data_IF_805988207178
#
_entry.id   IF_805988207178
#
_cell.length_a   1.000
_cell.length_b   1.000
_cell.length_c   1.000
_cell.angle_alpha   90.00
_cell.angle_beta   90.00
_cell.angle_gamma   90.00
#
_symmetry.space_group_name_H-M   'P 1'
#
loop_
_entity.id
_entity.type
_entity.pdbx_description
1 polymer ?
#
# COMPACT_ATOMS: atom_id res chain seq x y z
N UNK A 1 -22.09 22.92 8.44
CA UNK A 1 -21.78 22.78 9.66
C UNK A 1 -21.21 22.17 11.00
N UNK A 2 -22.02 22.44 11.56
CA UNK A 2 -22.22 21.48 12.90
C UNK A 2 -22.50 20.09 12.63
N UNK A 3 -22.93 19.46 11.11
CA UNK A 3 -22.82 17.98 11.08
C UNK A 3 -21.26 17.65 10.42
N UNK A 4 -20.56 18.45 9.81
CA UNK A 4 -19.36 18.34 9.32
C UNK A 4 -18.38 18.38 10.99
N UNK A 5 -18.62 19.19 11.68
CA UNK A 5 -17.72 19.38 13.14
C UNK A 5 -18.30 18.19 13.63
N UNK A 6 -19.38 17.57 14.13
CA UNK A 6 -19.73 16.43 14.06
C UNK A 6 -19.05 14.90 13.99
N UNK A 7 -18.91 15.12 12.44
CA UNK A 7 -18.49 14.34 11.85
C UNK A 7 -16.57 14.30 12.17
N UNK A 8 -16.27 15.56 12.14
CA UNK A 8 -15.06 15.57 12.33
C UNK A 8 -14.43 15.16 14.46
N UNK A 9 -15.59 14.67 14.84
CA UNK A 9 -15.39 14.39 16.36
C UNK A 9 -16.03 13.08 16.65
N UNK A 10 -15.83 11.83 15.55
CA UNK A 10 -16.48 10.60 15.20
C UNK A 10 -18.45 10.84 15.88
N UNK A 11 -18.77 11.63 16.20
CA UNK A 11 -20.17 11.49 16.71
C UNK A 11 -21.06 11.75 15.00
N UNK A 12 -20.93 10.26 14.61
CA UNK A 12 -21.04 9.85 13.49
C UNK A 12 -22.87 10.42 13.28
N UNK A 13 -23.47 9.82 14.20
CA UNK A 13 -25.43 10.07 14.41
C UNK A 13 -25.69 11.56 14.15
N UNK A 14 -25.31 12.10 15.52
CA UNK A 14 -25.40 13.90 15.36
C UNK A 14 -24.80 14.66 14.19
N UNK A 15 -23.55 14.07 13.63
CA UNK A 15 -23.28 14.38 12.03
C UNK A 15 -24.63 14.33 10.99
N UNK A 16 -25.15 12.86 11.23
CA UNK A 16 -25.88 12.58 9.92
C UNK A 16 -27.27 13.74 10.18
N UNK A 17 -27.94 13.64 11.51
CA UNK A 17 -29.09 14.36 11.82
C UNK A 17 -28.87 16.16 11.33
N UNK A 18 -27.28 16.23 11.81
CA UNK A 18 -27.76 17.94 11.47
C UNK A 18 -27.46 18.07 9.93
N UNK A 19 -27.00 17.33 9.66
CA UNK A 19 -26.83 17.29 7.99
C UNK A 19 -27.90 16.65 6.82
N UNK A 20 -29.07 15.77 7.49
CA UNK A 20 -30.03 15.89 6.90
C UNK A 20 -30.68 17.11 7.53
N UNK A 21 -31.19 17.69 8.74
CA UNK A 21 -31.73 18.58 8.65
C UNK A 21 -31.20 19.77 7.58
N UNK A 22 -30.05 20.03 7.45
CA UNK A 22 -29.65 20.79 6.57
C UNK A 22 -30.13 20.93 5.21
N UNK A 23 -30.18 19.74 4.84
CA UNK A 23 -30.44 19.35 3.15
C UNK A 23 -32.14 19.37 3.01
N UNK A 24 -33.11 19.14 3.54
CA UNK A 24 -34.13 19.21 4.05
C UNK A 24 -34.80 20.93 3.85
N UNK A 25 -33.65 21.79 4.41
CA UNK A 25 -33.86 23.39 4.06
C UNK A 25 -32.88 24.09 3.19
N UNK A 26 -32.31 23.40 2.36
CA UNK A 26 -31.56 23.97 1.44
C UNK A 26 -31.38 23.61 -0.34
N UNK A 27 -31.51 24.51 -1.15
CA UNK A 27 -31.91 23.90 -2.60
C UNK A 27 -30.83 22.97 -2.87
N UNK A 28 -30.66 21.81 -3.94
CA UNK A 28 -30.20 21.00 -4.73
C UNK A 28 -29.50 22.11 -5.43
N UNK A 29 -29.73 22.71 -6.08
CA UNK A 29 -28.82 23.95 -7.10
C UNK A 29 -27.37 24.65 -6.07
N UNK A 30 -27.75 24.80 -4.89
CA UNK A 30 -26.57 25.09 -4.09
C UNK A 30 -25.47 24.72 -3.95
N UNK A 31 -24.27 25.46 -3.41
CA UNK A 31 -22.94 24.97 -3.66
C UNK A 31 -23.37 23.92 -1.57
N UNK A 32 -23.91 25.01 -0.85
CA UNK A 32 -23.83 24.19 0.56
C UNK A 32 -24.54 22.65 0.59
N UNK A 33 -25.67 22.62 -0.34
CA UNK A 33 -26.55 21.25 -0.46
C UNK A 33 -25.42 20.03 -0.78
N UNK A 34 -24.64 20.64 -1.86
CA UNK A 34 -23.82 19.88 -2.55
C UNK A 34 -22.68 19.00 -1.33
N UNK A 35 -21.97 20.56 -0.51
CA UNK A 35 -21.13 19.78 0.31
C UNK A 35 -22.06 19.67 1.62
N UNK A 36 -23.32 19.33 2.25
CA UNK A 36 -23.75 18.42 2.85
C UNK A 36 -23.97 17.24 2.36
N UNK A 37 -24.12 17.15 1.11
CA UNK A 37 -24.83 16.11 0.91
C UNK A 37 -23.21 14.82 0.52
N UNK A 38 -22.00 15.36 0.34
CA UNK A 38 -20.64 15.06 0.64
C UNK A 38 -20.24 14.31 1.99
N UNK A 39 -20.65 15.53 2.90
CA UNK A 39 -20.67 15.03 3.90
C UNK A 39 -21.14 13.98 4.94
N UNK A 40 -22.74 13.65 4.42
CA UNK A 40 -23.47 12.72 4.15
C UNK A 40 -22.87 11.64 3.99
N UNK A 41 -22.63 11.33 2.86
CA UNK A 41 -22.11 10.65 1.84
C UNK A 41 -20.63 9.83 2.95
N UNK A 42 -19.83 10.84 3.42
CA UNK A 42 -19.06 10.24 4.28
C UNK A 42 -19.18 9.54 5.21
N UNK A 43 -20.30 10.14 6.22
CA UNK A 43 -21.54 9.72 7.12
C UNK A 43 -21.58 7.78 6.99
N UNK A 44 -22.19 7.87 5.93
CA UNK A 44 -22.76 6.52 5.12
C UNK A 44 -21.26 5.71 5.07
N UNK A 45 -20.27 5.81 4.79
CA UNK A 45 -19.17 5.51 4.55
C UNK A 45 -18.88 4.94 5.68
N UNK A 46 -18.27 5.95 6.72
CA UNK A 46 -17.72 5.54 8.20
C UNK A 46 -18.88 4.33 8.63
N UNK A 47 -20.16 4.50 8.89
CA UNK A 47 -21.05 3.21 9.10
C UNK A 47 -21.16 1.89 8.16
N UNK A 48 -20.13 2.13 7.18
CA UNK A 48 -20.11 0.98 6.52
C UNK A 48 -20.98 0.46 5.00
N UNK A 49 -21.96 1.49 5.25
CA UNK A 49 -23.20 1.64 3.70
C UNK A 49 -22.35 2.20 3.00
N UNK A 50 -21.50 1.52 2.13
CA UNK A 50 -20.74 1.72 0.99
C UNK A 50 -21.31 2.18 -0.15
N UNK A 51 -22.60 1.37 -0.50
CA UNK A 51 -23.40 1.64 -1.51
C UNK A 51 -24.41 2.71 -1.54
N UNK A 52 -25.09 3.51 -0.19
CA UNK A 52 -25.30 4.60 -0.18
C UNK A 52 -24.62 5.99 -0.30
N UNK A 53 -22.98 5.47 0.53
CA UNK A 53 -21.88 6.67 0.10
C UNK A 53 -21.54 7.23 -0.84
N UNK A 54 -21.37 5.78 -2.26
CA UNK A 54 -20.72 5.87 -3.28
C UNK A 54 -22.23 6.90 -4.00
N UNK A 55 -23.00 6.62 -4.22
CA UNK A 55 -24.59 7.06 -4.73
C UNK A 55 -23.97 8.97 -4.45
N UNK A 56 -24.02 9.04 -3.48
CA UNK A 56 -23.79 10.83 -3.27
C UNK A 56 -22.05 11.20 -3.50
N UNK A 57 -21.78 10.03 -3.19
CA UNK A 57 -20.11 10.74 -4.17
C UNK A 57 -20.21 10.66 -5.48
N UNK A 58 -20.63 10.13 -6.28
CA UNK A 58 -21.09 10.06 -7.67
C UNK A 58 -21.59 11.32 -8.20
N UNK A 59 -22.33 11.53 -7.33
CA UNK A 59 -23.77 12.89 -7.92
C UNK A 59 -22.78 13.87 -7.77
N UNK A 60 -21.64 13.92 -7.00
CA UNK A 60 -21.13 15.17 -6.54
C UNK A 60 -19.58 15.06 -7.01
N UNK A 61 -18.73 14.13 -7.44
CA UNK A 61 -17.21 14.11 -7.88
C UNK A 61 -16.81 14.88 -9.63
N UNK A 62 -18.12 15.23 -10.17
CA UNK A 62 -18.07 16.03 -11.20
C UNK A 62 -17.63 16.90 -11.44
N UNK A 63 -16.60 17.59 -11.74
CA UNK A 63 -15.97 19.14 -11.89
C UNK A 63 -16.51 19.96 -12.63
N UNK A 64 -16.68 20.07 -13.68
CA UNK A 64 -17.15 20.69 -14.59
C UNK A 64 -18.48 21.04 -14.44
N UNK A 65 -19.16 20.38 -13.79
CA UNK A 65 -20.96 21.30 -13.32
C UNK A 65 -20.30 22.12 -11.86
N UNK A 66 -19.22 22.66 -11.58
CA UNK A 66 -19.16 23.19 -10.16
C UNK A 66 -18.71 24.65 -11.24
N UNK A 67 -19.78 26.01 -9.85
CA UNK A 67 -19.08 27.29 -9.96
C UNK A 67 -18.03 27.27 -9.23
N UNK A 68 -16.95 27.55 -9.60
CA UNK A 68 -15.69 27.86 -8.87
C UNK A 68 -15.05 27.16 -7.32
N UNK A 69 -15.61 26.19 -7.23
CA UNK A 69 -15.46 25.05 -5.63
C UNK A 69 -14.92 23.71 -6.05
N UNK A 70 -13.89 23.36 -6.10
CA UNK A 70 -12.74 22.68 -6.19
C UNK A 70 -13.45 21.04 -5.33
N UNK A 71 -13.23 22.26 -4.26
CA UNK A 71 -12.74 21.23 -2.86
C UNK A 71 -13.92 20.11 -2.62
N UNK A 72 -15.30 20.50 -3.02
CA UNK A 72 -16.56 19.42 -2.85
C UNK A 72 -16.39 18.41 -4.03
N UNK A 73 -16.33 18.61 -5.35
CA UNK A 73 -16.04 17.31 -5.86
C UNK A 73 -15.04 16.41 -5.66
N UNK A 74 -13.46 17.38 -5.68
CA UNK A 74 -12.18 16.39 -4.67
C UNK A 74 -12.75 15.87 -3.53
N UNK A 75 -13.42 16.26 -2.83
CA UNK A 75 -13.75 15.55 -1.72
C UNK A 75 -14.23 14.27 -2.14
N UNK A 76 -15.70 14.05 -3.17
CA UNK A 76 -16.10 13.11 -3.69
C UNK A 76 -15.72 12.36 -4.72
N UNK A 77 -14.77 12.63 -5.16
CA UNK A 77 -13.60 11.35 -5.75
C UNK A 77 -12.94 11.27 -4.92
N UNK A 78 -12.41 10.86 -3.95
CA UNK A 78 -11.68 10.73 -2.98
C UNK A 78 -12.42 9.31 -2.20
N UNK A 79 -13.86 9.89 -1.21
CA UNK A 79 -14.42 9.06 -1.28
C UNK A 79 -15.18 8.02 -2.03
N UNK A 80 -15.46 8.28 -3.57
CA UNK A 80 -15.95 7.47 -4.58
C UNK A 80 -14.50 6.69 -4.69
N UNK A 81 -13.42 6.89 -5.23
CA UNK A 81 -12.66 6.06 -5.12
C UNK A 81 -12.00 5.45 -3.99
N UNK A 82 -12.34 5.61 -3.08
CA UNK A 82 -12.41 4.81 -1.76
C UNK A 82 -13.28 3.59 -1.63
N UNK A 83 -14.40 3.72 -2.10
CA UNK A 83 -15.69 2.81 -2.36
C UNK A 83 -15.06 1.48 -3.27
N UNK A 84 -14.87 2.03 -3.92
CA UNK A 84 -13.81 1.10 -5.51
C UNK A 84 -12.81 0.32 -5.21
N UNK A 85 -12.01 1.32 -4.16
CA UNK A 85 -10.72 0.66 -3.95
C UNK A 85 -10.95 -0.55 -2.80
N UNK A 86 -11.72 -0.24 -1.85
CA UNK A 86 -12.39 -1.47 -0.91
C UNK A 86 -13.05 -2.89 -1.28
N UNK A 87 -13.99 -2.50 -2.67
CA UNK A 87 -14.18 -3.21 -3.43
C UNK A 87 -13.73 -4.25 -4.21
N UNK A 88 -12.25 -4.00 -4.22
CA UNK A 88 -11.49 -4.31 -5.23
C UNK A 88 -10.89 -4.06 -6.65
N UNK A 89 -11.52 -2.44 -6.94
CA UNK A 89 -12.03 -2.25 -8.18
C UNK A 89 -11.19 -1.19 -8.43
N UNK A 90 -9.77 -1.90 -8.13
CA UNK A 90 -8.79 -0.76 -8.35
C UNK A 90 -7.99 0.14 -9.87
N UNK A 91 -8.91 -0.45 -10.71
CA UNK A 91 -8.67 -0.06 -12.15
C UNK A 91 -9.50 1.20 -11.96
N UNK A 92 -10.78 0.79 -11.72
CA UNK A 92 -12.10 2.32 -11.65
C UNK A 92 -11.72 2.97 -10.33
N UNK A 93 -11.01 3.31 -9.57
CA UNK A 93 -10.57 3.66 -8.99
C UNK A 93 -9.40 4.79 -9.49
N UNK A 94 -8.52 4.23 -10.38
CA UNK A 94 -7.18 4.53 -10.86
C UNK A 94 -8.25 5.72 -12.06
N UNK A 95 -8.92 5.42 -13.27
CA UNK A 95 -10.15 6.42 -14.08
C UNK A 95 -11.00 7.31 -13.30
N UNK A 96 -11.45 7.27 -12.07
CA UNK A 96 -12.13 8.23 -11.23
C UNK A 96 -10.70 8.95 -10.90
N UNK A 97 -9.85 8.70 -10.31
CA UNK A 97 -8.54 10.05 -10.27
C UNK A 97 -7.77 10.77 -11.23
N UNK A 98 -7.89 10.30 -12.27
CA UNK A 98 -6.89 10.46 -13.76
C UNK A 98 -8.32 11.46 -14.51
N UNK A 99 -10.03 10.78 -14.63
CA UNK A 99 -10.57 11.89 -14.87
C UNK A 99 -10.81 13.11 -14.11
N UNK A 100 -10.67 13.42 -12.76
CA UNK A 100 -10.61 14.35 -12.16
C UNK A 100 -9.32 15.42 -12.53
N UNK A 101 -8.27 14.73 -12.08
CA UNK A 101 -7.29 15.36 -12.77
C UNK A 101 -7.12 16.04 -14.15
N UNK A 102 -7.65 15.48 -15.29
CA UNK A 102 -7.98 15.88 -16.72
C UNK A 102 -8.95 16.89 -16.52
N UNK A 103 -10.18 17.13 -15.43
CA UNK A 103 -11.04 17.75 -15.44
C UNK A 103 -10.42 19.16 -14.90
N UNK A 104 -9.58 19.01 -13.66
CA UNK A 104 -8.76 19.77 -13.66
C UNK A 104 -7.62 20.68 -14.62
N UNK A 105 -7.31 19.72 -15.01
CA UNK A 105 -6.64 20.37 -16.50
C UNK A 105 -6.61 21.23 -17.08
N UNK A 106 -8.12 20.57 -17.65
CA UNK A 106 -8.71 21.20 -18.71
C UNK A 106 -9.74 23.19 -18.20
N UNK A 107 -9.06 22.86 -16.99
CA UNK A 107 -9.89 24.57 -16.43
C UNK A 107 -8.71 25.05 -15.86
N UNK A 108 -7.44 24.68 -16.03
CA UNK A 108 -6.20 25.45 -15.42
C UNK A 108 -5.50 24.89 -13.99
N UNK A 109 -6.24 24.51 -13.37
CA UNK A 109 -6.62 23.91 -12.01
C UNK A 109 -5.44 23.06 -11.56
N UNK A 110 -4.79 22.32 -12.41
CA UNK A 110 -4.23 21.13 -12.37
C UNK A 110 -3.01 21.22 -10.62
N UNK A 111 -2.60 22.61 -11.06
CA UNK A 111 -1.38 22.64 -10.04
C UNK A 111 -1.63 23.53 -8.40
N UNK A 112 -3.13 23.37 -8.40
CA UNK A 112 -4.06 24.28 -7.43
C UNK A 112 -3.93 23.00 -5.85
N UNK A 113 -3.42 23.59 -4.66
CA UNK A 113 -3.49 22.77 -4.01
C UNK A 113 -4.28 21.57 -3.72
N UNK A 114 -5.46 21.79 -3.57
CA UNK A 114 -6.26 20.63 -3.24
C UNK A 114 -6.56 19.31 -4.50
N UNK A 115 -6.04 19.57 -5.16
CA UNK A 115 -5.67 18.32 -6.42
C UNK A 115 -3.98 17.60 -5.84
N UNK A 116 -3.33 17.72 -4.97
CA UNK A 116 -2.66 16.95 -3.89
C UNK A 116 -3.05 15.76 -3.70
N UNK A 117 -4.43 16.07 -3.07
CA UNK A 117 -4.70 14.52 -2.56
C UNK A 117 -5.62 13.36 -3.51
N UNK A 118 -5.37 14.26 -4.89
CA UNK A 118 -5.86 12.91 -6.25
C UNK A 118 -4.25 12.25 -5.76
N UNK A 119 -3.42 13.09 -6.12
CA UNK A 119 -2.11 12.42 -6.42
C UNK A 119 -1.78 11.49 -5.34
N UNK A 120 -1.86 11.56 -3.85
CA UNK A 120 -1.77 10.61 -2.51
C UNK A 120 -3.33 9.12 -3.15
N UNK A 121 -3.90 9.64 -3.56
CA UNK A 121 -4.76 8.66 -3.84
C UNK A 121 -4.68 7.39 -5.25
N UNK A 122 -3.50 8.17 -5.77
CA UNK A 122 -3.04 7.22 -7.24
C UNK A 122 -1.82 6.80 -6.52
N UNK A 123 -1.17 7.35 -5.75
CA UNK A 123 -0.03 7.04 -4.83
C UNK A 123 -0.33 5.56 -3.70
N UNK A 124 -1.46 5.61 -2.98
CA UNK A 124 -2.17 4.36 -2.16
C UNK A 124 -2.48 3.14 -3.99
N UNK A 125 -3.22 3.33 -4.69
CA UNK A 125 -3.58 2.46 -5.42
C UNK A 125 -1.85 2.23 -6.29
N UNK A 126 -0.87 2.71 -6.34
CA UNK A 126 0.45 2.11 -7.24
C UNK A 126 0.69 1.22 -5.53
N UNK A 127 0.72 1.88 -4.33
CA UNK A 127 1.64 0.65 -3.19
C UNK A 127 0.48 -0.61 -3.37
N UNK A 128 -0.86 -0.24 -3.19
CA UNK A 128 -1.82 -1.69 -2.98
C UNK A 128 -1.45 -2.61 -4.13
N UNK A 129 -0.93 -2.11 -5.46
CA UNK A 129 -0.87 -2.63 -6.71
C UNK A 129 0.62 -3.17 -6.68
N UNK A 130 1.90 -2.38 -5.44
CA UNK A 130 3.47 -2.95 -5.76
C UNK A 130 3.83 -2.06 -6.61
N UNK A 131 3.09 -1.09 -7.13
CA UNK A 131 4.15 -0.31 -8.15
C UNK A 131 5.04 1.17 -6.83
N UNK A 132 5.64 0.42 -6.62
CA UNK A 132 6.30 1.16 -5.77
C UNK A 132 6.80 2.41 -5.87
N UNK A 133 7.61 2.30 -7.08
CA UNK A 133 8.60 3.97 -7.57
C UNK A 133 7.35 4.61 -7.87
N UNK A 134 5.87 4.14 -8.95
CA UNK A 134 4.93 5.06 -9.05
C UNK A 134 4.25 5.50 -7.70
N UNK A 135 4.24 4.87 -6.62
CA UNK A 135 3.61 4.79 -5.56
C UNK A 135 4.52 6.45 -5.07
N UNK A 136 6.11 6.47 -4.78
CA UNK A 136 6.73 7.54 -4.39
C UNK A 136 6.58 8.90 -4.83
N UNK A 137 6.04 8.55 -6.31
CA UNK A 137 6.58 9.56 -7.14
C UNK A 137 5.05 10.54 -7.00
N UNK A 138 3.93 10.01 -6.78
CA UNK A 138 2.85 10.08 -6.74
C UNK A 138 2.61 10.73 -5.20
N UNK A 139 3.00 10.16 -4.65
CA UNK A 139 2.88 10.34 -2.93
C UNK A 139 4.01 11.86 -2.73
N UNK A 140 5.11 12.05 -3.17
CA UNK A 140 5.57 13.13 -3.00
C UNK A 140 5.64 14.03 -3.55
N UNK A 141 4.62 14.32 -4.78
CA UNK A 141 3.87 15.17 -5.81
C UNK A 141 2.26 16.09 -4.73
N UNK A 142 1.65 14.52 -3.85
CA UNK A 142 0.44 14.90 -3.73
C UNK A 142 0.89 15.59 -2.39
N UNK A 143 2.08 15.28 -1.34
CA UNK A 143 2.57 15.84 -0.08
C UNK A 143 3.16 17.19 -0.31
N UNK A 144 3.69 17.58 -1.11
CA UNK A 144 4.17 18.63 -1.58
C UNK A 144 2.30 19.98 -1.49
N UNK A 145 2.10 19.27 -2.71
CA UNK A 145 0.63 20.11 -2.95
C UNK A 145 -0.28 20.15 -1.94
N UNK A 146 -0.77 19.23 -0.90
CA UNK A 146 -1.24 19.36 0.82
C UNK A 146 -0.76 19.83 1.41
N UNK A 147 0.64 20.22 1.34
CA UNK A 147 1.42 21.01 2.44
C UNK A 147 1.10 22.50 2.19
N UNK A 148 1.46 22.91 0.81
CA UNK A 148 1.36 24.38 0.26
C UNK A 148 -0.24 24.69 0.84
N UNK A 149 -1.43 23.46 0.74
CA UNK A 149 -2.27 24.15 0.98
C UNK A 149 -3.05 24.14 2.20
N UNK A 150 -2.29 23.58 3.33
CA UNK A 150 -2.25 23.59 4.71
C UNK A 150 -2.96 22.27 4.91
N UNK A 151 -3.24 21.17 4.32
CA UNK A 151 -3.91 19.80 4.43
C UNK A 151 -3.87 19.31 5.51
N UNK A 152 -3.32 19.66 6.43
CA UNK A 152 -2.49 18.70 7.39
C UNK A 152 -2.74 17.46 7.27
N UNK A 153 -3.93 16.91 7.26
CA UNK A 153 -4.27 15.57 7.35
C UNK A 153 -4.08 14.68 6.20
N UNK A 154 -4.28 15.21 5.14
CA UNK A 154 -3.83 14.49 4.28
C UNK A 154 -2.25 14.43 3.56
N UNK A 155 -1.37 15.47 4.04
CA UNK A 155 -0.17 15.62 4.37
C UNK A 155 0.78 14.72 4.89
N UNK A 156 -0.39 14.55 6.57
CA UNK A 156 -0.08 13.36 7.55
C UNK A 156 0.07 12.21 6.51
N UNK A 157 -0.94 11.73 5.76
CA UNK A 157 -1.53 10.51 5.35
C UNK A 157 -0.36 9.71 4.23
N UNK A 158 -0.25 11.14 3.32
CA UNK A 158 1.18 11.05 2.28
C UNK A 158 2.26 10.70 2.68
N UNK A 159 2.47 11.17 4.22
CA UNK A 159 4.11 10.87 4.67
C UNK A 159 3.72 9.75 5.67
N UNK A 160 3.02 9.16 5.78
CA UNK A 160 2.98 7.89 6.20
C UNK A 160 2.85 6.83 5.00
N UNK A 161 1.93 6.41 4.39
CA UNK A 161 2.66 5.80 2.98
C UNK A 161 3.60 5.67 2.48
N UNK A 162 4.22 7.45 2.25
CA UNK A 162 5.02 7.05 1.91
C UNK A 162 6.36 6.78 2.42
N UNK A 163 6.51 6.51 3.68
CA UNK A 163 7.35 5.89 5.05
C UNK A 163 7.08 4.80 4.16
N UNK A 164 5.90 4.37 4.29
CA UNK A 164 5.75 2.55 4.44
C UNK A 164 6.57 2.52 3.23
N UNK A 165 5.51 3.36 1.65
CA UNK A 165 6.55 2.98 0.42
C UNK A 165 8.29 2.82 0.07
N UNK A 166 9.12 3.39 0.85
CA UNK A 166 10.67 3.70 1.68
C UNK A 166 10.83 2.36 1.72
N UNK A 167 9.83 2.21 3.15
CA UNK A 167 10.31 0.50 3.51
C UNK A 167 10.08 -0.42 2.17
N UNK A 168 9.11 -0.19 1.58
CA UNK A 168 9.23 -1.69 1.07
C UNK A 168 10.01 -1.96 -0.34
N UNK A 169 10.86 -0.52 -0.73
CA UNK A 169 11.69 -0.60 -1.57
C UNK A 169 13.17 -0.51 -1.10
N UNK A 170 13.12 -1.00 0.33
CA UNK A 170 14.70 -1.11 0.90
C UNK A 170 14.95 0.13 1.43
N UNK A 171 14.64 1.02 1.51
CA UNK A 171 14.86 2.25 1.49
C UNK A 171 15.34 2.82 3.11
N UNK A 172 16.16 3.52 3.87
CA UNK A 172 15.88 3.93 4.93
C UNK A 172 15.18 4.80 5.35
N UNK A 173 14.53 4.84 6.47
CA UNK A 173 12.59 5.26 6.58
C UNK A 173 13.22 5.91 8.21
N UNK A 174 13.36 7.40 8.32
CA UNK A 174 12.99 7.97 9.44
C UNK A 174 12.41 8.97 9.77
N UNK A 175 11.21 9.21 10.07
CA UNK A 175 10.17 9.81 10.80
C UNK A 175 10.94 10.23 11.94
N UNK A 176 11.16 11.72 12.18
CA UNK A 176 11.59 12.38 13.13
C UNK A 176 10.81 12.25 14.57
N UNK A 177 11.09 12.62 15.72
CA UNK A 177 10.22 12.35 16.49
C UNK A 177 8.93 13.43 16.30
N UNK A 178 9.59 14.82 16.11
CA UNK A 178 8.52 16.06 16.09
C UNK A 178 7.02 15.13 14.54
N UNK A 179 8.33 14.50 13.76
CA UNK A 179 7.23 14.22 12.34
C UNK A 179 6.08 13.47 13.10
N UNK A 180 6.36 12.52 13.89
CA UNK A 180 5.46 11.48 14.47
C UNK A 180 4.34 12.10 15.51
N UNK A 181 5.28 13.35 16.11
CA UNK A 181 4.20 13.84 17.13
C UNK A 181 3.18 14.28 16.31
N UNK A 182 3.79 15.19 15.52
CA UNK A 182 2.94 15.87 14.08
C UNK A 182 1.41 14.56 13.25
N UNK A 183 2.04 13.70 12.72
CA UNK A 183 1.29 12.14 12.87
C UNK A 183 0.18 11.96 13.58
N UNK A 184 0.78 11.58 15.28
CA UNK A 184 0.07 11.44 16.00
C UNK A 184 -1.41 12.14 16.18
N UNK A 185 -1.02 13.38 16.14
CA UNK A 185 -2.33 14.65 16.11
C UNK A 185 -3.19 14.58 15.52
N UNK A 186 -3.06 13.95 14.35
CA UNK A 186 -3.89 14.02 13.31
C UNK A 186 -4.50 12.32 13.19
N UNK A 187 -3.94 11.30 13.91
CA UNK A 187 -4.29 9.88 14.43
C UNK A 187 -5.17 9.49 15.10
N UNK A 188 -6.40 9.71 15.11
CA UNK A 188 -7.90 9.43 16.14
C UNK A 188 -8.21 10.74 16.03
N UNK A 189 -8.42 11.49 14.94
CA UNK A 189 -8.98 12.19 14.85
C UNK A 189 -10.19 12.20 14.54
N UNK A 190 -10.66 11.18 13.92
CA UNK A 190 -11.90 10.70 13.41
C UNK A 190 -11.40 9.24 14.10
N UNK A 191 -13.30 8.95 14.37
CA UNK A 191 -13.63 7.25 14.87
C UNK A 191 -12.87 6.59 13.77
N UNK A 192 -13.39 7.21 12.50
CA UNK A 192 -13.25 5.99 11.26
C UNK A 192 -12.56 7.22 10.25
N UNK A 193 -11.08 6.74 9.80
CA UNK A 193 -10.72 7.87 9.18
C UNK A 193 -10.34 7.49 7.67
N UNK A 194 -10.83 8.37 7.03
CA UNK A 194 -10.45 8.30 5.27
C UNK A 194 -9.56 9.14 4.99
N UNK A 195 -8.46 8.40 4.28
CA UNK A 195 -7.65 6.97 4.77
C UNK A 195 -7.70 6.69 6.17
N UNK A 196 -7.38 5.53 6.78
CA UNK A 196 -6.69 5.60 7.89
C UNK A 196 -5.73 5.64 8.45
N UNK A 197 -4.97 7.07 8.61
CA UNK A 197 -4.23 7.20 9.39
C UNK A 197 -3.40 6.59 9.95
N UNK A 198 -4.30 6.40 11.22
CA UNK A 198 -4.31 5.74 12.98
C UNK A 198 -3.41 4.21 12.77
N UNK A 199 -4.46 3.41 11.84
CA UNK A 199 -3.93 2.32 11.56
C UNK A 199 -2.65 2.08 10.56
N UNK A 200 -2.29 3.03 9.40
CA UNK A 200 -1.05 2.83 8.73
C UNK A 200 0.36 3.62 9.91
N UNK A 201 0.34 4.40 10.47
CA UNK A 201 0.69 5.34 11.59
C UNK A 201 1.34 4.01 12.21
N UNK A 202 0.21 3.00 13.15
CA UNK A 202 0.52 1.78 13.93
C UNK A 202 1.65 0.54 13.23
N UNK A 203 0.71 0.29 12.01
CA UNK A 203 1.39 -0.77 10.91
C UNK A 203 3.24 -0.08 10.86
N UNK A 204 3.01 1.23 10.41
CA UNK A 204 4.51 1.99 10.43
C UNK A 204 5.00 1.24 11.31
N UNK A 205 4.77 1.66 12.74
CA UNK A 205 5.69 1.33 13.91
C UNK A 205 5.89 -0.55 14.33
N UNK A 206 5.04 -1.19 14.03
CA UNK A 206 4.96 -2.77 13.93
C UNK A 206 6.30 -3.29 12.86
N UNK A 207 6.10 -2.46 12.10
CA UNK A 207 7.38 -2.98 10.46
C UNK A 207 8.30 -2.36 11.04
N UNK A 208 8.71 -1.14 11.94
CA UNK A 208 9.82 -1.36 12.48
C UNK A 208 10.62 -1.87 14.13
N UNK A 209 9.50 -2.58 14.52
CA UNK A 209 10.24 -3.28 15.41
C UNK A 209 10.00 -2.19 16.69
N UNK A 210 9.39 -1.21 16.60
CA UNK A 210 8.76 0.26 17.89
C UNK A 210 7.28 -0.25 18.79
N UNK A 211 7.81 -1.53 19.06
CA UNK A 211 6.59 -1.97 20.29
C UNK A 211 6.09 -1.27 21.08
N UNK A 212 6.87 -0.16 21.26
CA UNK A 212 6.76 0.91 22.52
C UNK A 212 5.37 1.64 22.04
N UNK A 213 6.07 2.26 21.04
CA UNK A 213 5.00 3.23 20.23
C UNK A 213 3.38 2.87 19.95
N UNK A 214 3.72 1.45 19.47
CA UNK A 214 2.70 0.81 19.32
C UNK A 214 1.50 0.03 20.04
N UNK A 215 2.37 -0.05 21.45
CA UNK A 215 1.26 -0.30 22.67
C UNK A 215 0.31 0.93 23.37
N UNK A 216 1.61 1.99 23.04
CA UNK A 216 0.61 3.55 23.75
C UNK A 216 -0.24 4.12 22.67
N UNK A 217 -0.21 3.37 21.65
CA UNK A 217 -1.12 3.99 20.52
C UNK A 217 -2.24 3.08 21.05
N UNK A 218 -1.93 1.19 20.84
CA UNK A 218 -3.20 0.27 21.62
C UNK A 218 -4.17 1.04 22.44
N UNK A 219 -3.14 1.74 23.30
CA UNK A 219 -4.23 1.99 24.90
C UNK A 219 -4.65 3.03 24.27
N UNK A 220 -4.24 3.89 23.95
CA UNK A 220 -5.03 5.38 23.27
C UNK A 220 -5.93 5.08 22.41
N UNK A 221 -6.23 4.07 21.48
CA UNK A 221 -7.21 3.81 20.99
C UNK A 221 -8.26 3.20 21.02
N UNK A 222 -7.82 2.54 22.60
CA UNK A 222 -8.62 1.39 23.36
C UNK A 222 -9.25 0.70 22.74
N UNK A 223 -8.75 -0.11 21.51
CA UNK A 223 -8.86 -1.24 20.91
C UNK A 223 -8.58 -2.32 21.85
N UNK A 224 -9.51 -3.21 22.07
CA UNK A 224 -9.52 -4.74 22.35
C UNK A 224 -10.00 -5.78 21.71
N UNK A 225 -10.13 -6.58 21.95
CA UNK A 225 -10.47 -8.42 20.93
C UNK A 225 -11.06 -8.80 22.05
N UNK A 226 -11.51 -8.18 23.37
CA UNK A 226 -12.23 -8.98 24.81
C UNK A 226 -13.46 -7.94 24.42
N UNK A 227 -13.90 -6.94 24.12
CA UNK A 227 -14.96 -6.08 24.50
C UNK A 227 -15.79 -5.75 22.67
N UNK A 228 -17.14 -5.85 23.06
CA UNK A 228 -17.29 -5.01 21.94
C UNK A 228 -16.61 -4.47 20.77
N UNK A 229 -17.08 -5.19 19.85
CA UNK A 229 -16.09 -4.48 19.13
C UNK A 229 -16.69 -3.18 17.98
N UNK A 230 -15.77 -2.05 17.70
CA UNK A 230 -16.37 -1.01 16.74
C UNK A 230 -15.82 -1.43 15.25
N UNK A 231 -16.82 -2.31 14.62
CA UNK A 231 -16.67 -2.96 13.53
C UNK A 231 -16.20 -2.03 12.28
N UNK A 232 -16.44 -1.43 12.45
CA UNK A 232 -15.92 0.18 11.39
C UNK A 232 -14.66 0.25 11.32
N UNK A 233 -13.56 0.14 12.55
CA UNK A 233 -12.74 0.67 12.86
C UNK A 233 -11.28 -0.90 12.50
N UNK A 234 -12.38 -1.82 10.97
CA UNK A 234 -11.57 -2.67 11.01
C UNK A 234 -10.12 -2.65 10.13
N UNK A 235 -9.57 -1.14 9.68
CA UNK A 235 -8.00 -1.08 10.06
C UNK A 235 -7.14 -1.09 11.03
N UNK A 236 -7.89 -0.66 11.91
CA UNK A 236 -7.26 -0.94 13.48
C UNK A 236 -6.56 -2.21 13.64
N UNK A 237 -7.87 -2.82 13.73
CA UNK A 237 -8.21 -4.11 14.36
C UNK A 237 -7.33 -5.10 13.71
N UNK A 238 -6.93 -5.17 11.99
CA UNK A 238 -6.10 -5.89 11.21
C UNK A 238 -4.54 -5.71 11.73
N UNK A 239 -4.71 -4.09 12.18
CA UNK A 239 -2.80 -4.16 12.85
C UNK A 239 -2.83 -4.81 14.16
N UNK A 240 -3.89 -4.93 15.13
CA UNK A 240 -3.80 -5.43 16.20
C UNK A 240 -3.66 -7.26 16.38
N UNK A 241 -4.27 -7.39 15.28
CA UNK A 241 -4.43 -9.14 14.86
C UNK A 241 -2.34 -9.36 14.49
N UNK A 242 -1.99 -8.62 13.72
CA UNK A 242 -0.71 -8.71 13.20
C UNK A 242 0.29 -9.16 14.78
N UNK A 243 -0.05 -7.52 15.81
CA UNK A 243 0.21 -7.69 16.99
C UNK A 243 0.02 -9.10 17.65
N UNK A 244 -1.16 -9.63 17.87
CA UNK A 244 -1.52 -10.90 18.66
C UNK A 244 -0.93 -11.89 17.70
N UNK A 245 -0.72 -12.08 16.83
CA UNK A 245 0.10 -13.27 16.13
C UNK A 245 1.83 -13.09 16.14
N UNK A 246 2.37 -12.11 16.78
CA UNK A 246 3.51 -11.80 16.68
C UNK A 246 3.66 -12.59 18.25
N UNK A 247 2.82 -11.91 19.09
CA UNK A 247 2.68 -12.33 20.39
C UNK A 247 2.09 -13.62 20.81
N UNK A 248 2.30 -14.50 20.03
CA UNK A 248 1.67 -15.85 19.67
C UNK A 248 0.49 -15.84 20.53
N UNK A 249 -0.72 -15.35 20.26
CA UNK A 249 -1.86 -15.16 20.49
C UNK A 249 -2.65 -15.53 19.79
N UNK A 250 -2.21 -16.60 18.73
CA UNK A 250 -3.01 -17.01 17.81
C UNK A 250 -4.66 -17.26 17.80
N UNK A 251 -5.08 -17.72 19.00
CA UNK A 251 -6.42 -18.13 18.99
C UNK A 251 -7.68 -16.75 19.46
N UNK A 252 -7.43 -15.63 19.82
CA UNK A 252 -7.07 -14.54 19.92
C UNK A 252 -7.45 -13.60 18.53
N UNK A 253 -6.29 -13.47 18.10
CA UNK A 253 -6.66 -13.43 16.61
C UNK A 253 -6.83 -13.86 16.07
N UNK A 254 -7.25 -14.93 15.56
CA UNK A 254 -8.35 -16.29 15.15
C UNK A 254 -9.76 -15.47 15.21
N UNK A 255 -10.07 -15.71 16.42
CA UNK A 255 -11.41 -15.33 17.34
C UNK A 255 -11.70 -13.83 16.60
N UNK A 256 -11.43 -13.19 16.24
CA UNK A 256 -10.79 -11.00 16.49
C UNK A 256 -11.21 -11.45 14.55
N UNK A 257 -10.73 -12.12 13.98
CA UNK A 257 -10.37 -12.03 12.30
C UNK A 257 -11.62 -12.91 11.54
N UNK A 258 -12.61 -13.59 12.41
CA UNK A 258 -14.15 -14.03 12.16
C UNK A 258 -15.18 -13.36 12.74
N UNK A 259 -14.87 -12.17 13.41
CA UNK A 259 -15.88 -11.15 13.53
C UNK A 259 -15.70 -10.09 12.74
N UNK A 260 -14.38 -9.94 12.10
CA UNK A 260 -13.92 -8.68 11.23
C UNK A 260 -14.59 -9.68 9.62
N UNK A 261 -14.26 -10.77 9.77
CA UNK A 261 -15.22 -11.28 8.17
C UNK A 261 -16.32 -11.13 8.17
N UNK A 262 -17.17 -11.36 8.80
CA UNK A 262 -18.40 -11.50 8.94
C UNK A 262 -19.39 -9.85 8.25
N UNK A 263 -18.59 -9.21 9.23
CA UNK A 263 -18.93 -7.61 8.84
C UNK A 263 -18.24 -7.04 7.57
N UNK A 264 -16.65 -7.52 7.10
CA UNK A 264 -16.35 -7.31 5.67
C UNK A 264 -17.09 -7.90 4.66
N UNK A 265 -17.57 -8.73 4.70
CA UNK A 265 -18.66 -9.78 3.91
C UNK A 265 -19.70 -8.96 3.57
N UNK A 266 -20.36 -8.75 4.79
CA UNK A 266 -21.62 -8.06 4.73
C UNK A 266 -21.12 -6.40 3.62
N UNK A 267 -20.57 -5.66 3.84
CA UNK A 267 -20.11 -5.03 3.25
C UNK A 267 -19.04 -4.68 1.91
N UNK A 268 -19.32 -5.97 1.84
CA UNK A 268 -18.41 -6.31 0.51
C UNK A 268 -17.09 -5.59 0.32
N UNK A 269 -16.38 -5.56 1.49
CA UNK A 269 -14.89 -5.12 1.38
C UNK A 269 -13.76 -6.04 1.17
N UNK A 270 -14.17 -6.24 -0.02
CA UNK A 270 -12.72 -7.18 -0.51
C UNK A 270 -11.69 -7.08 0.06
N UNK A 271 -10.75 -5.52 -0.57
CA UNK A 271 -9.61 -5.74 0.53
C UNK A 271 -8.98 -6.24 1.50
N UNK A 272 -10.35 -5.49 2.65
CA UNK A 272 -10.23 -6.54 4.01
C UNK A 272 -10.32 -7.72 3.94
N UNK A 273 -11.37 -8.59 3.23
CA UNK A 273 -11.54 -9.94 3.06
C UNK A 273 -10.11 -10.51 2.88
N UNK A 274 -9.38 -9.88 2.08
CA UNK A 274 -8.44 -10.58 1.16
C UNK A 274 -6.96 -10.69 2.34
N UNK A 275 -6.92 -9.66 3.38
CA UNK A 275 -6.24 -9.05 4.14
C UNK A 275 -6.43 -9.72 5.64
N UNK A 276 -7.74 -10.15 5.67
CA UNK A 276 -8.07 -11.33 6.83
C UNK A 276 -7.78 -12.53 6.79
N UNK A 277 -7.98 -13.14 4.84
CA UNK A 277 -7.06 -14.56 5.12
C UNK A 277 -5.77 -14.26 5.06
N UNK A 278 -4.88 -13.39 4.45
CA UNK A 278 -4.00 -13.56 4.61
C UNK A 278 -3.42 -13.62 6.12
N UNK A 279 -3.87 -12.93 6.95
CA UNK A 279 -3.72 -12.89 8.29
C UNK A 279 -3.92 -14.59 9.20
N UNK A 280 -5.43 -15.26 8.83
CA UNK A 280 -5.88 -16.07 9.39
C UNK A 280 -4.70 -17.53 8.85
N UNK A 281 -4.11 -17.07 7.69
CA UNK A 281 -2.68 -17.91 6.68
C UNK A 281 -1.87 -17.99 7.96
N UNK A 282 -1.33 -16.77 8.48
CA UNK A 282 0.06 -16.58 9.17
C UNK A 282 -0.14 -16.92 10.87
N UNK A 283 -1.49 -16.73 11.39
CA UNK A 283 -1.65 -17.52 12.54
C UNK A 283 -1.81 -18.91 12.35
N UNK A 284 -2.73 -19.74 11.52
CA UNK A 284 -2.20 -21.26 11.17
C UNK A 284 -0.95 -21.30 10.97
N UNK A 285 -0.09 -20.77 10.43
CA UNK A 285 1.49 -21.13 10.03
C UNK A 285 2.29 -21.31 11.37
N UNK A 286 1.83 -20.35 11.68
CA UNK A 286 2.70 -20.36 13.33
C UNK A 286 2.08 -21.06 14.59
N UNK A 287 1.01 -21.31 14.40
CA UNK A 287 0.53 -22.70 15.06
C UNK A 287 0.15 -24.11 14.90
N UNK A 288 1.43 -24.31 13.89
CA UNK A 288 1.21 -25.90 12.80
C UNK A 288 0.48 -26.10 11.92
N UNK A 289 -0.60 -25.58 11.78
CA UNK A 289 -1.96 -26.02 10.69
C UNK A 289 -1.55 -25.59 10.08
N UNK A 290 -0.75 -26.36 8.88
CA UNK A 290 -0.45 -26.09 7.29
C UNK A 290 -1.59 -26.29 6.44
N UNK A 291 -2.68 -27.15 6.37
CA UNK A 291 -3.72 -27.46 5.56
C UNK A 291 -4.72 -26.35 5.90
N UNK A 292 -4.88 -25.68 7.39
CA UNK A 292 -5.76 -24.57 7.39
C UNK A 292 -4.95 -23.37 7.06
N UNK A 293 -3.94 -23.15 6.93
CA UNK A 293 -3.15 -22.04 6.59
C UNK A 293 -3.07 -22.11 4.46
N UNK A 294 -2.97 -23.27 4.31
CA UNK A 294 -2.81 -23.20 2.81
C UNK A 294 -4.15 -22.49 2.46
N UNK A 295 -5.06 -23.43 3.08
CA UNK A 295 -6.97 -23.01 2.66
C UNK A 295 -7.35 -21.91 2.56
N UNK A 296 -6.65 -21.10 3.99
CA UNK A 296 -6.71 -19.77 4.01
C UNK A 296 -6.27 -18.74 3.08
N UNK A 297 -4.94 -19.40 2.78
CA UNK A 297 -4.42 -18.24 1.62
C UNK A 297 -4.77 -18.54 0.28
N UNK A 298 -5.29 -19.69 -0.08
CA UNK A 298 -5.90 -19.88 -0.91
C UNK A 298 -7.18 -19.10 -1.36
N UNK A 299 -7.97 -19.08 -0.16
CA UNK A 299 -9.00 -18.19 -0.02
C UNK A 299 -8.72 -16.48 -0.39
N UNK A 300 -7.72 -16.35 0.34
CA UNK A 300 -6.82 -14.96 -0.35
C UNK A 300 -7.26 -14.48 -1.67
N UNK A 301 -6.41 -15.61 -2.37
CA UNK A 301 -6.54 -15.45 -3.77
C UNK A 301 -7.88 -15.50 -4.13
N UNK A 302 -8.35 -16.43 -4.19
CA UNK A 302 -9.79 -16.49 -4.72
C UNK A 302 -10.61 -14.88 -4.22
N UNK A 303 -10.58 -14.43 -3.09
CA UNK A 303 -11.48 -13.22 -2.77
C UNK A 303 -10.64 -12.29 -3.40
N UNK A 304 -9.37 -12.52 -3.35
CA UNK A 304 -8.35 -11.12 -4.50
C UNK A 304 -8.89 -10.93 -5.86
N UNK A 305 -9.55 -12.19 -6.59
CA UNK A 305 -9.79 -12.06 -8.21
C UNK A 305 -8.61 -11.92 -8.47
N UNK A 306 -8.78 -10.76 -9.67
CA UNK A 306 -8.51 -10.12 -10.71
C UNK A 306 -7.50 -8.65 -9.77
N UNK A 307 -8.29 -8.35 -8.55
CA UNK A 307 -7.71 -7.05 -7.82
C UNK A 307 -6.67 -7.58 -7.15
N UNK A 308 -5.67 -6.28 -7.88
CA UNK A 308 -3.94 -6.53 -7.70
C UNK A 308 -3.70 -5.74 -6.30
N UNK A 309 -3.75 -6.63 -5.35
CA UNK A 309 -3.70 -6.25 -3.54
C UNK A 309 -2.80 -7.02 -3.43
N UNK A 310 -1.60 -7.00 -4.59
CA UNK A 310 -0.20 -7.39 -4.15
C UNK A 310 0.47 -7.36 -3.30
N UNK A 311 0.51 -6.30 -2.83
CA UNK A 311 1.15 -5.13 -1.41
C UNK A 311 1.45 -6.26 -0.23
N UNK A 312 -0.69 -6.84 -0.02
CA UNK A 312 -1.05 -7.16 1.15
C UNK A 312 -0.30 -9.26 1.08
N UNK A 313 -0.22 -9.32 0.08
CA UNK A 313 0.71 -10.78 0.28
C UNK A 313 2.30 -10.56 0.36
N UNK A 314 3.11 -9.05 -0.57
CA UNK A 314 4.14 -9.00 -0.63
C UNK A 314 5.19 -8.57 0.86
N UNK A 315 3.82 -7.98 1.83
CA UNK A 315 4.26 -6.92 2.97
C UNK A 315 4.44 -8.80 3.75
N UNK A 316 4.07 -9.98 3.78
CA UNK A 316 4.02 -10.79 4.50
C UNK A 316 5.33 -12.06 3.88
N UNK A 317 6.15 -12.03 3.33
CA UNK A 317 6.69 -12.59 2.32
C UNK A 317 7.49 -13.24 2.77
N UNK A 318 8.00 -13.10 3.86
CA UNK A 318 8.93 -14.56 4.45
C UNK A 318 8.22 -15.81 4.55
N UNK A 319 6.89 -15.51 4.99
CA UNK A 319 6.01 -16.95 6.06
C UNK A 319 4.96 -17.26 5.11
N UNK A 320 4.55 -16.61 3.90
CA UNK A 320 3.55 -17.43 3.12
C UNK A 320 4.34 -17.45 1.90
N UNK A 321 5.26 -17.12 1.64
CA UNK A 321 5.95 -17.74 -0.15
C UNK A 321 6.01 -19.19 -0.49
N UNK A 322 6.25 -20.13 0.64
CA UNK A 322 6.25 -21.66 0.79
C UNK A 322 4.64 -22.07 0.68
N UNK A 323 3.97 -21.69 1.26
CA UNK A 323 2.67 -21.84 0.78
C UNK A 323 2.18 -20.66 -0.78
N UNK A 324 2.50 -20.25 -1.13
CA UNK A 324 2.01 -19.82 -2.67
C UNK A 324 2.72 -20.64 -3.46
N UNK A 325 3.77 -20.93 -3.33
CA UNK A 325 4.69 -22.01 -4.44
C UNK A 325 3.45 -23.48 -4.60
N UNK A 326 3.37 -24.02 -3.39
CA UNK A 326 2.23 -24.80 -3.40
C UNK A 326 1.35 -24.36 -3.97
N UNK A 327 0.33 -23.60 -3.78
CA UNK A 327 -0.62 -22.76 -4.70
C UNK A 327 -0.68 -23.31 -5.77
N UNK A 328 0.43 -22.64 -6.48
CA UNK A 328 0.94 -23.12 -7.90
C UNK A 328 0.62 -24.26 -8.91
N UNK A 329 0.57 -25.11 -7.92
CA UNK A 329 -0.02 -26.85 -8.74
C UNK A 329 -1.25 -27.10 -8.47
N UNK A 330 -2.08 -26.19 -7.35
CA UNK A 330 -3.72 -26.33 -7.60
C UNK A 330 -4.56 -25.41 -8.20
N UNK A 331 -3.49 -24.04 -8.46
CA UNK A 331 -4.10 -22.70 -9.13
C UNK A 331 -3.74 -22.70 -10.07
N UNK A 332 -3.29 -23.55 -11.03
CA UNK A 332 -2.36 -23.11 -12.68
C UNK A 332 -2.55 -22.40 -13.22
N UNK A 333 -3.82 -21.39 -13.37
CA UNK A 333 -4.40 -21.02 -13.96
C UNK A 333 -4.45 -19.50 -13.13
N UNK A 334 -4.28 -19.26 -11.93
CA UNK A 334 -4.44 -17.50 -11.51
C UNK A 334 -3.36 -16.78 -11.60
N UNK A 335 -3.79 -15.58 -13.16
CA UNK A 335 -2.98 -14.82 -12.94
C UNK A 335 -2.61 -13.68 -12.55
N UNK A 336 -3.39 -13.09 -11.01
CA UNK A 336 -2.91 -12.99 -9.53
C UNK A 336 -1.67 -13.50 -9.01
N UNK A 337 -1.73 -14.83 -8.82
CA UNK A 337 -0.79 -15.72 -8.10
C UNK A 337 0.39 -15.48 -8.83
N UNK A 338 0.47 -15.46 -10.17
CA UNK A 338 1.88 -15.44 -10.82
C UNK A 338 2.31 -14.12 -10.42
N UNK A 339 1.10 -13.82 -10.56
CA UNK A 339 1.95 -11.70 -10.30
C UNK A 339 2.66 -11.99 -8.68
N UNK A 340 1.92 -11.81 -7.73
CA UNK A 340 2.29 -11.87 -6.36
C UNK A 340 3.62 -13.25 -6.68
N UNK A 341 3.79 -13.78 -7.60
CA UNK A 341 5.31 -14.62 -7.05
C UNK A 341 6.72 -13.86 -7.72
N UNK A 342 6.23 -13.17 -8.82
CA UNK A 342 7.09 -12.49 -9.20
C UNK A 342 7.15 -11.34 -8.99
N UNK A 343 7.04 -10.34 -8.10
CA UNK A 343 6.87 -9.21 -7.01
C UNK A 343 7.32 -9.65 -5.72
N UNK A 344 7.08 -10.64 -5.07
CA UNK A 344 8.02 -11.07 -4.22
C UNK A 344 9.52 -11.38 -4.51
N UNK A 345 9.75 -12.22 -5.60
CA UNK A 345 10.93 -12.43 -6.34
C UNK A 345 12.19 -11.28 -6.32
N UNK A 346 11.68 -10.13 -6.92
CA UNK A 346 12.35 -8.88 -7.08
C UNK A 346 12.88 -8.33 -5.89
N UNK A 347 12.62 -8.60 -4.69
CA UNK A 347 12.80 -7.98 -3.12
C UNK A 347 13.65 -9.06 -1.88
N UNK A 348 14.12 -10.24 -2.90
CA UNK A 348 14.62 -11.43 -1.70
C UNK A 348 16.25 -10.80 -1.92
N UNK A 349 16.96 -9.60 -1.57
CA UNK A 349 17.90 -9.57 -1.44
C UNK A 349 18.02 -8.00 0.34
N UNK A 350 16.85 -8.37 1.22
CA UNK A 350 17.19 -8.13 2.37
C UNK A 350 16.55 -9.14 3.49
N UNK A 351 16.73 -9.59 4.26
CA UNK A 351 16.02 -9.72 5.14
C UNK A 351 15.65 -9.20 6.51
N UNK A 352 14.39 -8.33 6.65
CA UNK A 352 13.92 -7.83 7.28
C UNK A 352 12.78 -8.69 8.45
N UNK A 353 13.79 -9.24 9.21
CA UNK A 353 13.64 -10.20 10.39
C UNK A 353 14.24 -10.85 10.70
N UNK A 354 14.75 -10.96 12.36
CA UNK A 354 15.43 -11.20 13.13
C UNK A 354 15.20 -12.67 13.29
N UNK A 355 15.26 -13.48 12.39
CA UNK A 355 15.40 -15.29 12.82
C UNK A 355 16.69 -16.05 12.16
N UNK A 356 17.12 -16.54 13.13
CA UNK A 356 18.11 -17.68 12.72
C UNK A 356 17.46 -19.06 12.65
N UNK A 357 17.62 -19.53 11.81
CA UNK A 357 18.25 -20.93 12.13
C UNK A 357 19.19 -21.42 11.40
N UNK A 358 19.78 -22.51 12.35
CA UNK A 358 21.49 -23.06 11.66
C UNK A 358 20.91 -23.55 10.39
N UNK A 359 22.01 -24.00 10.00
CA UNK A 359 22.62 -24.67 8.68
C UNK A 359 21.59 -25.89 7.89
N UNK A 360 21.72 -25.37 6.74
CA UNK A 360 21.95 -26.82 5.81
C UNK A 360 22.06 -26.46 4.60
N UNK A 361 23.45 -26.79 4.03
CA UNK A 361 23.77 -27.03 2.22
C UNK A 361 22.62 -26.52 1.16
N UNK A 362 23.88 -25.98 0.62
CA UNK A 362 23.35 -25.51 -0.92
C UNK A 362 23.61 -26.28 -2.19
N UNK A 363 22.54 -25.95 -2.65
CA UNK A 363 22.82 -25.95 -4.17
C UNK A 363 21.81 -25.39 -5.38
N UNK A 364 22.12 -23.84 -5.27
CA UNK A 364 21.12 -22.76 -5.91
C UNK A 364 21.89 -23.04 -7.66
N UNK A 365 21.86 -23.27 -8.96
CA UNK A 365 22.30 -22.63 -10.27
C UNK A 365 21.27 -21.60 -10.56
N UNK A 366 21.90 -20.23 -9.94
CA UNK A 366 20.98 -18.86 -10.09
C UNK A 366 21.62 -18.55 -11.62
N UNK A 367 20.31 -18.65 -12.55
CA UNK A 367 20.58 -17.74 -13.95
C UNK A 367 21.16 -16.40 -13.47
N UNK A 368 22.42 -16.30 -14.07
CA UNK A 368 22.98 -14.70 -14.03
C UNK A 368 22.38 -14.11 -15.15
N UNK A 369 21.84 -12.85 -14.55
CA UNK A 369 21.30 -11.67 -16.07
C UNK A 369 21.98 -10.50 -15.94
N UNK A 370 22.67 -10.26 -16.40
CA UNK A 370 23.12 -8.71 -17.15
C UNK A 370 22.36 -7.82 -17.59
N UNK A 371 22.70 -6.36 -16.93
CA UNK A 371 21.91 -5.29 -17.61
C UNK A 371 22.17 -5.35 -18.95
N UNK A 372 21.39 -4.33 -20.05
CA UNK A 372 22.16 -3.69 -21.37
C UNK A 372 23.45 -3.42 -21.36
N UNK A 373 23.85 -2.67 -20.12
CA UNK A 373 25.35 -1.56 -20.35
C UNK A 373 25.94 -2.48 -19.79
N UNK A 374 25.74 -3.91 -18.57
CA UNK A 374 26.93 -4.54 -18.60
C UNK A 374 27.20 -5.70 -19.26
N UNK A 375 26.18 -5.98 -20.29
CA UNK A 375 26.33 -6.86 -21.36
C UNK A 375 27.75 -6.42 -22.75
N UNK A 376 27.20 -4.89 -22.87
CA UNK A 376 28.35 -4.60 -23.91
C UNK A 376 29.57 -3.87 -23.02
N UNK A 377 29.92 -4.10 -21.55
CA UNK A 377 31.00 -3.98 -20.88
C UNK A 377 31.45 -5.68 -20.94
N UNK A 378 30.39 -6.75 -20.83
CA UNK A 378 31.46 -7.79 -20.73
C UNK A 378 31.94 -8.47 -22.26
N UNK A 379 30.76 -7.79 -23.37
CA UNK A 379 31.51 -8.27 -24.64
C UNK A 379 32.91 -7.76 -24.86
N UNK A 380 33.48 -6.78 -24.58
CA UNK A 380 35.00 -6.24 -24.81
C UNK A 380 35.64 -6.45 -23.34
N UNK A 381 35.25 -7.42 -22.78
CA UNK A 381 35.75 -8.02 -21.35
C UNK A 381 36.28 -9.40 -21.99
N UNK A 382 35.36 -10.10 -23.03
CA UNK A 382 35.77 -11.20 -23.59
C UNK A 382 36.94 -11.47 -24.33
N UNK A 383 37.13 -10.16 -25.57
CA UNK A 383 37.83 -9.93 -26.22
C UNK A 383 39.35 -9.24 -25.84
N UNK A 384 39.49 -9.24 -24.23
CA UNK A 384 40.76 -9.21 -23.87
C UNK A 384 41.09 -7.75 -23.77
N UNK A 385 40.27 -6.58 -24.05
CA UNK A 385 40.56 -5.07 -23.66
C UNK A 385 40.34 -4.81 -22.35
N UNK A 386 41.76 -3.82 -22.18
CA UNK A 386 41.62 -3.53 -20.51
C UNK A 386 40.73 -2.30 -20.33
N UNK A 387 40.64 -1.98 -18.92
CA UNK A 387 39.40 -1.09 -18.70
C UNK A 387 39.67 0.08 -18.88
N UNK A 388 40.59 0.84 -19.51
CA UNK A 388 41.17 1.33 -20.21
C UNK A 388 40.69 1.56 -21.77
N UNK A 389 41.23 0.49 -22.16
CA UNK A 389 40.70 0.73 -24.20
C UNK A 389 39.21 0.43 -23.72
N UNK A 390 38.39 -0.45 -22.87
CA UNK A 390 37.02 -0.53 -22.70
C UNK A 390 36.73 1.14 -22.72
N UNK A 391 36.84 1.65 -21.56
CA UNK A 391 36.20 3.37 -21.90
C UNK A 391 36.84 4.17 -22.36
N UNK A 392 38.03 3.76 -23.61
CA UNK A 392 37.74 4.82 -24.42
C UNK A 392 36.86 4.35 -25.74
N UNK A 393 36.56 3.11 -25.58
CA UNK A 393 35.79 2.30 -27.01
C UNK A 393 34.31 2.48 -27.14
N UNK A 394 34.32 2.43 -25.45
CA UNK A 394 32.64 2.87 -24.90
C UNK A 394 32.49 4.65 -24.57
N UNK A 395 33.13 5.37 -24.66
CA UNK A 395 33.63 6.94 -24.83
C UNK A 395 33.06 7.24 -23.22
N UNK A 396 33.45 6.75 -21.98
CA UNK A 396 32.79 6.69 -20.94
C UNK A 396 34.06 6.69 -19.81
N UNK A 397 34.05 7.22 -18.52
CA UNK A 397 35.05 7.78 -17.46
C UNK A 397 35.57 5.89 -17.24
N UNK A 398 36.66 5.73 -16.74
CA UNK A 398 37.56 4.51 -16.30
C UNK A 398 36.77 4.38 -15.27
N UNK A 399 36.22 4.90 -14.09
CA UNK A 399 35.58 4.78 -13.08
C UNK A 399 34.25 3.91 -13.51
N UNK A 400 33.72 4.17 -14.11
CA UNK A 400 32.34 4.01 -14.74
C UNK A 400 32.63 2.42 -15.34
N UNK A 401 33.63 2.33 -15.90
CA UNK A 401 33.93 0.96 -16.43
C UNK A 401 34.62 -0.16 -15.21
N UNK A 402 35.20 0.43 -14.34
CA UNK A 402 35.71 -0.26 -13.26
C UNK A 402 34.36 -0.86 -12.43
N UNK A 403 33.27 0.31 -12.26
CA UNK A 403 32.31 0.10 -11.66
C UNK A 403 31.23 -1.41 -12.27
N UNK A 404 31.26 -0.84 -13.33
CA UNK A 404 30.68 -2.19 -14.40
C UNK A 404 31.32 -3.42 -14.30
N UNK A 405 32.75 -3.23 -14.75
CA UNK A 405 33.21 -5.04 -14.15
C UNK A 405 33.33 -5.50 -12.93
N UNK A 406 33.14 -4.65 -12.04
CA UNK A 406 32.86 -4.81 -10.40
C UNK A 406 31.33 -5.58 -10.18
N UNK A 407 30.57 -4.72 -10.98
CA UNK A 407 29.48 -5.86 -11.15
C UNK A 407 28.88 -6.89 -11.53
N UNK A 408 30.10 -7.25 -13.03
CA UNK A 408 29.57 -8.11 -13.94
C UNK A 408 30.24 -9.06 -12.90
N UNK A 409 31.68 -8.84 -12.36
CA UNK A 409 32.46 -10.34 -11.53
C UNK A 409 31.40 -10.36 -10.26
N UNK A 410 30.89 -9.66 -9.44
CA UNK A 410 29.67 -9.74 -8.22
C UNK A 410 28.82 -10.79 -8.64
N UNK A 411 28.06 -10.58 -9.65
CA UNK A 411 27.22 -11.35 -10.82
C UNK A 411 27.19 -12.96 -11.24
N UNK A 412 28.55 -12.96 -11.64
CA UNK A 412 28.83 -13.82 -12.16
C UNK A 412 29.80 -15.11 -10.38
N UNK A 413 29.58 -14.15 -9.50
CA UNK A 413 30.49 -14.91 -8.89
C UNK A 413 31.95 -15.12 -8.96
N UNK A 414 32.68 -14.64 -9.20
CA UNK A 414 34.12 -14.38 -9.57
C UNK A 414 34.74 -13.25 -8.76
N UNK A 415 36.07 -13.49 -8.38
CA UNK A 415 36.78 -12.27 -8.24
C UNK A 415 38.06 -11.66 -9.26
N UNK A 416 38.31 -12.64 -10.06
CA UNK A 416 39.42 -12.99 -10.82
C UNK A 416 39.00 -12.40 -12.79
N UNK A 417 39.44 -11.55 -13.27
CA UNK A 417 39.17 -10.99 -14.57
C UNK A 417 39.01 -12.54 -15.92
N UNK A 418 40.36 -13.02 -15.55
CA UNK A 418 40.66 -14.04 -16.24
C UNK A 418 39.22 -15.43 -15.91
N UNK A 419 38.80 -15.42 -14.90
CA UNK A 419 37.78 -16.26 -14.21
C UNK A 419 36.40 -15.59 -14.60
N UNK A 420 36.01 -14.59 -15.17
CA UNK A 420 35.15 -14.08 -15.33
C UNK A 420 34.98 -13.66 -16.85
N UNK A 421 35.88 -13.80 -18.29
CA UNK A 421 35.97 -14.45 -18.83
C UNK A 421 35.34 -16.18 -19.67
N UNK A 422 36.00 -16.59 -18.49
CA UNK A 422 35.65 -18.38 -18.72
C UNK A 422 34.07 -18.14 -18.03
N UNK A 423 33.61 -17.81 -17.35
CA UNK A 423 32.62 -17.54 -17.05
C UNK A 423 30.99 -17.21 -17.91
N UNK A 424 31.94 -16.32 -18.45
CA UNK A 424 30.91 -15.40 -19.46
C UNK A 424 30.88 -15.84 -20.98
N UNK A 425 32.24 -17.28 -21.28
CA UNK A 425 31.82 -17.63 -22.06
C UNK A 425 31.28 -19.24 -21.91
N UNK A 426 30.95 -19.44 -20.51
CA UNK A 426 30.91 -20.89 -20.39
C UNK A 426 28.69 -20.61 -19.99
N UNK A 427 28.64 -19.61 -20.10
CA UNK A 427 27.04 -19.20 -19.60
C UNK A 427 26.62 -18.04 -21.05
N UNK A 428 27.04 -18.24 -22.23
CA UNK A 428 26.84 -17.22 -23.32
C UNK A 428 26.16 -16.30 -22.81
N UNK A 429 26.59 -15.42 -22.10
CA UNK A 429 25.99 -14.11 -21.56
C UNK A 429 26.34 -12.64 -22.55
N UNK A 430 26.91 -13.02 -23.10
CA UNK A 430 27.30 -12.01 -23.86
C UNK A 430 27.53 -11.93 -25.09
N UNK A 431 26.49 -12.68 -25.95
CA UNK A 431 26.32 -12.68 -27.53
C UNK A 431 25.01 -11.66 -27.39
#
# INVERSE_FOLDING_TARGET
>A
LRGCQYCLLGDVERAQDAVMEALGSLSPKQVLYKGASVCLAFCYYVQGDTDKAQRFFEENAQISQTKYNLMIPLFATLGLARCHLLRGELEIAAQIYHRALAECAALGWQDVPVCGMLHLGLGELAYESNELNSAQIHLEKGIEMTRVGQMQYFTAWGRVLLAQTQLALGQEVSLSKQDEAELITYAGRFIVEIPPLSASLAQLWLNQGRTDAFLQWLKNAQLSHKLPLVLERCPEYLVLCRYLIQEQQYQDALELLEQLWDYAQTQQQRRIMVEICILKSLAFIHHHQEAKALAALQQAIICAHDSRFIRLFCQESPVINPLLQTLVGTMPYSPLLKEVLLNMGQHTTQPTLHYIPAALGQATTHSVILSKKERVVAKQIITGASNQEIAENLCVSLSTVKTHAQNIYSKLGVNKRPQAIEALLRLNLAS
#
